data_IF_030872542218
#
_entry.id   IF_030872542218
#
_cell.length_a   1.000
_cell.length_b   1.000
_cell.length_c   1.000
_cell.angle_alpha   90.00
_cell.angle_beta   90.00
_cell.angle_gamma   90.00
#
_symmetry.space_group_name_H-M   'P 1'
#
loop_
_entity.id
_entity.type
_entity.pdbx_description
1 polymer ?
#
# COMPACT_ATOMS: atom_id res chain seq x y z
N UNK A 1 50.03 45.45 -18.64
CA UNK A 1 50.88 43.79 -17.83
C UNK A 1 49.83 43.18 -17.31
N UNK A 2 49.43 42.04 -16.97
CA UNK A 2 48.89 42.19 -15.64
C UNK A 2 47.23 41.10 -16.10
N UNK A 3 47.26 39.95 -16.81
CA UNK A 3 46.74 39.07 -16.55
C UNK A 3 45.54 38.48 -16.33
N UNK A 4 45.16 38.02 -17.36
CA UNK A 4 43.57 37.52 -17.58
C UNK A 4 43.75 36.18 -17.16
N UNK A 5 42.71 35.35 -16.12
CA UNK A 5 42.89 34.04 -15.89
C UNK A 5 41.53 33.56 -16.29
N UNK A 6 41.39 33.39 -17.54
CA UNK A 6 40.59 32.47 -18.07
C UNK A 6 40.58 30.69 -17.62
N UNK A 7 39.93 30.28 -16.92
CA UNK A 7 40.23 28.86 -16.00
C UNK A 7 39.13 27.88 -16.70
N UNK A 8 39.62 27.77 -18.00
CA UNK A 8 38.61 26.59 -18.46
C UNK A 8 37.86 25.65 -17.61
N UNK A 9 36.99 25.33 -17.54
CA UNK A 9 36.58 23.92 -16.96
C UNK A 9 36.40 23.01 -18.06
N UNK A 10 37.98 22.15 -17.58
CA UNK A 10 37.87 20.76 -18.20
C UNK A 10 37.03 20.10 -18.19
N UNK A 11 36.51 19.51 -19.81
CA UNK A 11 36.65 18.22 -19.96
C UNK A 11 37.00 17.16 -18.83
N UNK A 12 36.24 16.94 -18.45
CA UNK A 12 36.57 15.69 -17.13
C UNK A 12 35.65 14.60 -17.99
N UNK A 13 36.72 13.84 -18.48
CA UNK A 13 36.62 12.33 -19.03
C UNK A 13 35.40 12.14 -18.73
N UNK A 14 34.65 11.71 -20.29
CA UNK A 14 33.05 10.55 -19.66
C UNK A 14 33.77 9.48 -19.74
N UNK A 15 34.81 9.05 -20.01
CA UNK A 15 35.36 7.32 -19.37
C UNK A 15 35.49 7.16 -17.80
N UNK A 16 35.30 8.51 -16.64
CA UNK A 16 35.74 8.02 -15.50
C UNK A 16 34.21 7.88 -14.65
N UNK A 17 33.01 8.40 -15.44
CA UNK A 17 31.57 7.97 -14.98
C UNK A 17 31.51 6.44 -15.48
N UNK A 18 31.84 5.80 -16.05
CA UNK A 18 31.77 4.44 -16.66
C UNK A 18 32.10 3.69 -16.03
N UNK A 19 33.61 3.90 -14.78
CA UNK A 19 34.08 3.03 -14.32
C UNK A 19 33.37 3.32 -12.53
N UNK A 20 32.78 4.25 -12.23
CA UNK A 20 31.84 3.72 -11.31
C UNK A 20 30.74 3.58 -11.64
N UNK A 21 30.27 3.31 -12.68
CA UNK A 21 28.68 2.64 -12.79
C UNK A 21 29.23 1.25 -12.71
N UNK A 22 29.96 0.33 -13.03
CA UNK A 22 30.78 -0.84 -13.39
C UNK A 22 30.86 -1.48 -12.00
N UNK A 23 31.62 -0.10 -10.76
CA UNK A 23 31.53 -0.89 -9.44
C UNK A 23 30.89 -0.59 -8.92
N UNK A 24 29.73 -0.03 -8.71
CA UNK A 24 28.68 -0.48 -8.22
C UNK A 24 27.43 -1.30 -7.96
N UNK A 25 27.41 -1.65 -10.31
CA UNK A 25 27.11 -2.78 -10.38
C UNK A 25 27.71 -4.26 -9.74
N UNK A 26 28.81 -3.83 -9.75
CA UNK A 26 29.95 -5.17 -8.98
C UNK A 26 29.49 -5.14 -7.44
N UNK A 27 29.45 -4.42 -6.82
CA UNK A 27 29.20 -4.26 -5.29
C UNK A 27 27.46 -4.49 -5.36
N UNK A 28 26.42 -4.20 -6.45
CA UNK A 28 25.01 -4.62 -5.53
C UNK A 28 25.03 -6.18 -6.00
N UNK A 29 25.61 -6.77 -6.89
CA UNK A 29 25.50 -8.57 -7.25
C UNK A 29 26.43 -9.07 -6.21
N UNK A 30 27.30 -8.82 -5.80
CA UNK A 30 28.10 -8.97 -4.63
C UNK A 30 27.01 -9.49 -3.24
N UNK A 31 26.63 -8.60 -2.90
CA UNK A 31 26.01 -8.32 -1.64
C UNK A 31 24.62 -9.00 -1.91
N UNK A 32 23.66 -9.29 -3.18
CA UNK A 32 22.78 -10.48 -3.40
C UNK A 32 23.35 -11.91 -3.56
N UNK A 33 24.55 -12.21 -4.03
CA UNK A 33 24.98 -13.28 -3.79
C UNK A 33 25.02 -13.79 -2.11
N UNK A 34 25.57 -13.00 -1.49
CA UNK A 34 25.69 -13.41 -0.48
C UNK A 34 24.47 -13.99 0.54
N UNK A 35 23.61 -13.09 0.40
CA UNK A 35 22.08 -13.34 0.90
C UNK A 35 21.44 -14.72 0.52
N UNK A 36 21.55 -14.64 -0.47
CA UNK A 36 20.62 -15.81 -1.09
C UNK A 36 21.94 -17.43 -0.61
N UNK A 37 22.89 -17.47 -0.42
CA UNK A 37 23.87 -18.29 0.31
C UNK A 37 23.48 -18.39 1.71
N UNK A 38 23.13 -17.41 2.55
CA UNK A 38 22.34 -17.41 3.16
C UNK A 38 20.87 -18.39 3.57
N UNK A 39 20.39 -17.61 2.75
CA UNK A 39 18.75 -18.47 2.98
C UNK A 39 19.08 -19.77 2.47
N UNK A 40 19.99 -20.59 1.97
CA UNK A 40 20.31 -21.99 1.94
C UNK A 40 20.54 -22.90 2.62
N UNK A 41 20.62 -22.12 3.96
CA UNK A 41 21.95 -23.01 5.15
C UNK A 41 20.72 -22.73 6.56
N UNK A 42 19.64 -22.14 6.09
CA UNK A 42 18.40 -22.47 7.12
C UNK A 42 17.34 -23.14 6.63
N UNK A 43 17.78 -24.90 7.11
CA UNK A 43 16.80 -25.89 7.08
C UNK A 43 15.58 -25.80 6.45
N UNK A 44 15.54 -26.72 5.49
CA UNK A 44 14.43 -28.00 5.19
C UNK A 44 13.29 -28.31 6.25
N UNK A 45 12.56 -26.97 6.40
CA UNK A 45 11.88 -27.69 7.44
C UNK A 45 10.69 -28.63 6.72
N UNK A 46 10.53 -30.01 7.16
CA UNK A 46 9.39 -30.75 6.61
C UNK A 46 8.42 -30.20 7.28
N UNK A 47 7.51 -29.50 6.46
CA UNK A 47 6.11 -29.11 6.74
C UNK A 47 5.76 -30.66 6.02
N UNK A 48 5.40 -31.60 7.20
CA UNK A 48 4.35 -32.85 7.02
C UNK A 48 3.46 -32.57 6.62
N UNK A 49 2.95 -33.08 5.04
CA UNK A 49 1.66 -32.94 4.76
C UNK A 49 0.76 -33.64 5.47
N UNK A 50 -0.30 -33.30 5.96
CA UNK A 50 -1.73 -33.62 6.28
C UNK A 50 -2.43 -33.88 5.24
N UNK A 51 -2.40 -34.76 4.73
CA UNK A 51 -3.84 -35.26 3.46
C UNK A 51 -4.88 -35.45 4.33
N UNK A 52 -5.72 -34.61 4.07
CA UNK A 52 -7.62 -34.78 4.42
C UNK A 52 -7.81 -33.63 4.06
N UNK A 53 -8.50 -32.98 2.40
CA UNK A 53 -10.05 -34.04 2.81
C UNK A 53 -10.94 -32.52 2.19
N UNK A 54 -10.94 -32.52 1.35
CA UNK A 54 -12.44 -31.78 0.53
C UNK A 54 -13.43 -30.50 1.10
N UNK A 55 -13.55 -29.81 0.42
CA UNK A 55 -14.77 -29.04 0.31
C UNK A 55 -15.23 -28.44 1.16
N UNK A 56 -15.19 -26.49 0.91
CA UNK A 56 -16.14 -25.66 0.29
C UNK A 56 -16.09 -24.36 0.58
N UNK A 57 -16.73 -24.29 0.11
CA UNK A 57 -16.49 -22.19 -0.37
C UNK A 57 -16.15 -21.36 1.08
N UNK A 58 -14.96 -20.78 0.74
CA UNK A 58 -14.77 -20.01 1.26
C UNK A 58 -15.54 -18.40 1.61
N UNK A 59 -16.73 -18.77 2.08
CA UNK A 59 -17.77 -17.10 2.31
C UNK A 59 -16.50 -16.57 2.94
N UNK A 60 -16.05 -14.75 2.51
CA UNK A 60 -15.29 -14.35 3.16
C UNK A 60 -15.78 -13.97 4.29
N UNK A 61 -15.89 -14.73 5.81
CA UNK A 61 -16.35 -14.77 7.01
C UNK A 61 -15.44 -13.39 7.37
N UNK A 62 -16.44 -12.33 7.50
CA UNK A 62 -16.01 -10.63 7.93
C UNK A 62 -15.64 -11.41 9.69
N UNK A 63 -14.22 -11.62 10.06
CA UNK A 63 -13.68 -11.52 11.42
C UNK A 63 -14.70 -10.22 12.12
N UNK A 64 -15.40 -10.50 12.31
CA UNK A 64 -15.85 -9.49 13.90
C UNK A 64 -14.66 -9.94 14.71
N UNK A 65 -13.40 -8.78 14.80
CA UNK A 65 -12.82 -8.84 15.87
C UNK A 65 -13.72 -8.65 16.92
N UNK A 66 -13.24 -9.63 18.43
CA UNK A 66 -13.88 -9.57 19.80
C UNK A 66 -13.86 -8.23 20.10
N UNK A 67 -14.98 -7.14 20.69
CA UNK A 67 -14.86 -5.95 21.29
C UNK A 67 -14.13 -5.84 21.88
N UNK A 68 -12.18 -5.80 21.87
CA UNK A 68 -11.42 -5.17 22.46
C UNK A 68 -11.87 -3.31 23.12
N UNK A 69 -11.91 -3.79 24.03
CA UNK A 69 -11.87 -2.53 24.81
C UNK A 69 -12.20 -1.07 24.19
N UNK A 70 -13.32 -0.93 23.62
CA UNK A 70 -14.02 0.16 23.32
C UNK A 70 -14.15 1.21 24.44
N UNK A 71 -12.94 2.56 24.08
CA UNK A 71 -13.21 3.13 24.96
C UNK A 71 -14.41 3.91 24.99
N UNK A 72 -15.27 4.10 26.22
CA UNK A 72 -16.71 4.12 25.99
C UNK A 72 -16.82 5.57 26.07
N UNK A 73 -17.47 6.05 24.71
CA UNK A 73 -17.85 7.53 24.09
C UNK A 73 -18.34 8.36 25.54
N UNK A 74 -17.98 9.54 25.42
CA UNK A 74 -18.77 10.65 26.72
C UNK A 74 -20.73 10.42 26.00
N UNK A 75 -21.27 10.61 27.43
CA UNK A 75 -23.17 10.22 27.13
C UNK A 75 -22.93 11.17 26.27
N UNK A 76 -23.89 11.38 25.25
CA UNK A 76 -25.02 12.52 24.41
C UNK A 76 -23.96 12.91 23.61
N UNK A 77 -22.48 12.09 23.27
CA UNK A 77 -22.40 12.81 21.95
C UNK A 77 -21.93 10.99 21.03
N UNK A 78 -22.36 11.63 19.76
CA UNK A 78 -22.52 10.59 19.10
C UNK A 78 -21.13 10.09 18.44
N UNK A 79 -21.21 8.82 18.28
CA UNK A 79 -19.93 8.15 18.03
C UNK A 79 -19.77 7.66 16.34
N UNK A 80 -18.71 8.17 15.71
CA UNK A 80 -18.11 8.07 14.26
C UNK A 80 -17.66 6.87 14.16
N UNK A 81 -17.57 5.84 13.39
CA UNK A 81 -16.85 5.17 12.91
C UNK A 81 -16.74 5.32 11.35
N UNK A 82 -15.38 4.16 11.30
CA UNK A 82 -15.14 4.02 9.55
C UNK A 82 -14.62 5.81 8.76
N UNK A 83 -14.66 6.51 9.33
CA UNK A 83 -14.66 7.77 9.29
C UNK A 83 -13.26 7.87 8.64
N UNK A 84 -13.33 9.09 7.39
CA UNK A 84 -12.26 9.89 6.78
C UNK A 84 -12.38 11.38 6.76
N UNK A 85 -10.60 11.91 7.26
CA UNK A 85 -11.12 13.06 6.36
C UNK A 85 -10.85 13.91 4.87
N UNK A 86 -11.69 14.18 4.77
CA UNK A 86 -11.75 15.02 3.45
C UNK A 86 -10.78 16.20 3.39
N UNK A 87 -10.06 16.45 2.32
CA UNK A 87 -8.88 17.25 2.04
C UNK A 87 -9.47 18.74 2.34
N UNK A 88 -10.67 19.14 2.70
CA UNK A 88 -11.41 20.63 3.27
C UNK A 88 -11.65 20.59 4.69
N UNK A 89 -10.82 19.65 5.46
CA UNK A 89 -10.78 19.62 6.73
C UNK A 89 -12.62 18.70 7.70
N UNK A 90 -13.00 18.84 6.90
CA UNK A 90 -14.58 18.03 7.37
C UNK A 90 -14.33 16.32 7.08
N UNK A 91 -14.80 15.99 8.43
CA UNK A 91 -14.87 13.90 8.45
C UNK A 91 -16.04 13.44 8.15
N UNK A 92 -16.10 12.51 7.57
CA UNK A 92 -17.29 12.00 6.81
C UNK A 92 -17.23 10.26 7.21
N UNK A 93 -18.17 10.16 8.01
CA UNK A 93 -17.82 8.33 9.02
C UNK A 93 -19.66 7.87 9.01
N UNK A 94 -19.71 6.96 9.30
CA UNK A 94 -20.85 6.18 9.73
C UNK A 94 -21.32 6.00 11.58
N UNK A 95 -22.41 7.07 11.51
CA UNK A 95 -23.15 7.04 13.13
C UNK A 95 -23.06 5.53 13.49
N UNK A 96 -22.43 4.97 14.35
CA UNK A 96 -22.56 3.63 14.72
C UNK A 96 -23.10 3.64 16.40
N UNK A 97 -23.52 4.93 16.79
CA UNK A 97 -24.23 4.83 18.23
C UNK A 97 -24.89 6.47 18.21
N UNK A 98 -26.30 6.66 17.45
CA UNK A 98 -26.85 7.85 17.68
C UNK A 98 -27.31 8.19 18.89
N UNK A 99 -27.47 9.36 19.63
CA UNK A 99 -28.27 10.20 20.47
C UNK A 99 -29.69 9.57 20.31
N UNK A 100 -30.28 9.00 21.59
CA UNK A 100 -31.29 8.81 21.30
C UNK A 100 -32.52 10.02 20.94
N UNK A 101 -31.94 11.33 20.60
CA UNK A 101 -32.39 12.21 20.86
C UNK A 101 -32.17 12.71 19.49
N UNK A 102 -31.66 12.61 19.09
CA UNK A 102 -31.31 13.28 17.90
C UNK A 102 -31.52 12.29 16.10
N UNK A 103 -31.71 13.60 14.95
CA UNK A 103 -32.53 13.11 13.86
C UNK A 103 -31.58 11.99 12.97
N UNK A 104 -30.38 11.44 13.71
CA UNK A 104 -29.57 10.79 12.78
C UNK A 104 -29.72 9.33 13.40
N UNK A 105 -30.14 8.50 12.29
CA UNK A 105 -30.03 6.95 12.27
C UNK A 105 -28.49 6.24 12.44
N UNK A 106 -28.70 5.32 13.04
CA UNK A 106 -27.55 4.17 13.32
C UNK A 106 -27.15 3.43 11.94
N UNK A 107 -25.88 3.47 11.62
CA UNK A 107 -25.38 3.44 10.42
C UNK A 107 -25.65 4.47 8.96
N UNK A 108 -25.73 5.82 9.17
CA UNK A 108 -26.24 6.70 9.07
C UNK A 108 -24.78 6.97 8.14
N UNK A 109 -24.29 7.47 7.04
CA UNK A 109 -23.15 7.90 6.55
C UNK A 109 -23.53 9.76 6.62
N UNK A 110 -22.74 10.63 7.59
CA UNK A 110 -22.64 11.67 7.75
C UNK A 110 -21.72 12.44 7.28
N UNK A 111 -21.55 13.64 6.65
CA UNK A 111 -20.11 14.91 6.41
C UNK A 111 -20.48 15.37 7.86
N UNK A 112 -19.98 15.68 7.97
CA UNK A 112 -19.26 17.31 9.32
C UNK A 112 -18.66 18.53 8.66
N UNK A 113 -19.03 19.50 9.48
CA UNK A 113 -18.59 20.59 8.88
C UNK A 113 -16.89 20.43 9.16
N UNK A 114 -15.87 21.51 8.58
CA UNK A 114 -14.31 21.51 9.09
C UNK A 114 -14.39 21.61 10.55
N UNK A 115 -12.81 20.16 10.89
CA UNK A 115 -13.12 20.38 12.55
C UNK A 115 -12.42 21.83 13.21
N UNK A 116 -13.06 22.61 13.68
CA UNK A 116 -12.77 23.82 14.56
C UNK A 116 -11.32 23.23 15.59
N UNK A 117 -11.72 22.55 16.44
CA UNK A 117 -10.89 21.96 17.50
C UNK A 117 -10.71 20.16 17.64
N UNK A 118 -9.43 20.10 18.15
CA UNK A 118 -9.06 18.54 17.86
C UNK A 118 -8.07 18.28 17.31
N UNK A 119 -7.10 16.83 17.45
CA UNK A 119 -6.14 16.35 16.71
C UNK A 119 -6.96 15.25 15.65
N UNK A 120 -6.47 15.51 14.55
CA UNK A 120 -7.65 14.70 13.56
C UNK A 120 -7.06 13.26 13.33
N UNK A 121 -6.51 13.03 13.79
CA UNK A 121 -5.17 11.54 13.55
C UNK A 121 -5.15 11.28 15.23
N UNK A 122 -5.95 11.07 15.67
CA UNK A 122 -5.99 10.53 16.65
C UNK A 122 -7.76 9.43 17.31
N UNK A 123 -7.43 8.28 17.40
CA UNK A 123 -8.76 7.72 17.24
C UNK A 123 -9.29 7.76 18.85
N UNK A 124 -10.60 7.65 19.45
CA UNK A 124 -10.94 7.85 20.70
C UNK A 124 -11.08 9.42 21.34
N UNK A 125 -10.77 10.62 20.32
CA UNK A 125 -10.75 11.63 20.85
C UNK A 125 -11.77 12.54 20.07
N UNK A 126 -12.69 12.83 20.97
CA UNK A 126 -13.89 14.28 20.69
C UNK A 126 -13.29 15.42 20.02
N UNK A 127 -13.93 14.95 19.07
CA UNK A 127 -14.10 16.66 18.00
C UNK A 127 -15.06 17.56 18.08
N UNK A 128 -14.47 18.99 17.66
CA UNK A 128 -15.73 19.61 17.47
C UNK A 128 -15.49 20.58 16.46
N UNK A 129 -16.67 20.55 15.58
CA UNK A 129 -17.08 21.22 14.57
C UNK A 129 -17.10 22.63 14.34
N UNK A 130 -16.71 23.18 13.48
CA UNK A 130 -17.43 24.60 13.21
C UNK A 130 -18.58 25.05 13.56
N UNK A 131 -19.77 24.14 13.39
CA UNK A 131 -20.95 24.41 14.02
C UNK A 131 -21.14 24.76 15.15
N UNK A 132 -20.16 23.65 15.99
CA UNK A 132 -19.70 23.77 17.74
C UNK A 132 -20.95 22.31 17.74
N UNK A 133 -21.08 21.36 16.99
CA UNK A 133 -21.23 20.27 16.99
C UNK A 133 -20.16 19.50 17.27
N UNK A 134 -20.69 18.01 18.13
CA UNK A 134 -19.34 17.78 18.83
C UNK A 134 -19.77 15.85 18.83
N UNK A 135 -18.27 15.35 18.32
CA UNK A 135 -18.47 13.89 17.62
C UNK A 135 -17.02 12.93 18.37
N UNK A 136 -17.68 12.20 18.61
CA UNK A 136 -16.28 11.24 19.15
C UNK A 136 -15.96 10.24 17.91
N UNK A 137 -14.68 10.25 17.72
CA UNK A 137 -14.41 9.66 17.19
C UNK A 137 -13.81 8.18 16.93
N UNK A 138 -14.41 7.37 16.71
CA UNK A 138 -14.18 5.77 17.18
C UNK A 138 -13.11 5.25 16.36
N UNK A 139 -12.85 3.67 16.01
CA UNK A 139 -11.66 3.31 15.57
C UNK A 139 -11.78 3.93 13.82
N UNK A 140 -10.69 4.07 13.96
CA UNK A 140 -10.56 3.98 12.26
C UNK A 140 -10.26 2.72 11.24
N UNK A 141 -11.35 1.32 10.91
CA UNK A 141 -10.62 0.44 10.57
C UNK A 141 -10.32 0.73 8.93
N UNK A 142 -10.45 1.41 8.24
CA UNK A 142 -10.16 2.34 6.70
C UNK A 142 -8.41 2.00 6.87
N UNK A 143 -7.89 2.08 8.11
CA UNK A 143 -6.32 1.79 8.14
C UNK A 143 -5.92 0.37 7.08
N UNK A 144 -7.03 -0.39 7.11
CA UNK A 144 -6.90 -1.77 6.16
C UNK A 144 -7.43 -1.76 4.96
N UNK A 145 -8.39 -1.19 5.05
CA UNK A 145 -9.59 -0.92 3.30
C UNK A 145 -8.36 -1.12 2.30
N UNK A 146 -8.61 -2.33 1.20
CA UNK A 146 -7.96 -2.81 0.55
C UNK A 146 -8.13 -1.31 -1.09
N UNK A 147 -7.37 -0.90 -1.30
CA UNK A 147 -7.83 -0.35 -2.65
C UNK A 147 -8.36 -0.74 -3.11
N UNK A 148 -9.89 -0.14 -3.10
CA UNK A 148 -11.21 -0.70 -4.04
C UNK A 148 -10.85 0.03 -5.19
N UNK A 149 -10.26 -0.44 -6.58
CA UNK A 149 -9.93 0.10 -7.67
C UNK A 149 -11.92 0.62 -8.09
N UNK A 150 -12.31 2.11 -8.27
CA UNK A 150 -13.06 1.39 -9.25
C UNK A 150 -13.72 0.63 -10.20
N UNK A 151 -14.18 -0.57 -9.64
CA UNK A 151 -14.64 -1.41 -11.26
C UNK A 151 -15.77 -0.33 -11.87
N UNK A 152 -15.14 0.18 -12.25
CA UNK A 152 -15.90 0.90 -13.50
C UNK A 152 -16.78 -0.18 -14.07
N UNK A 153 -17.72 -0.26 -14.14
CA UNK A 153 -18.88 -1.05 -14.60
C UNK A 153 -19.03 -1.01 -16.24
N UNK A 154 -18.35 -1.13 -17.05
CA UNK A 154 -18.71 -1.13 -18.42
C UNK A 154 -20.38 -1.70 -19.25
N UNK A 155 -21.32 -1.18 -19.44
CA UNK A 155 -22.30 -1.40 -19.94
C UNK A 155 -22.27 -2.49 -20.55
N UNK A 156 -22.70 -4.01 -20.52
CA UNK A 156 -22.87 -5.12 -20.92
C UNK A 156 -23.84 -4.43 -21.72
N UNK A 157 -23.28 -4.88 -23.46
CA UNK A 157 -23.82 -5.16 -24.98
C UNK A 157 -24.94 -5.79 -24.40
N UNK A 158 -26.26 -5.86 -25.04
CA UNK A 158 -27.40 -6.48 -25.13
C UNK A 158 -27.08 -7.67 -25.82
N UNK A 159 -27.68 -8.65 -24.97
CA UNK A 159 -27.86 -10.21 -25.57
C UNK A 159 -28.87 -10.20 -26.89
N UNK A 160 -28.18 -9.62 -27.92
CA UNK A 160 -29.16 -10.11 -29.44
C UNK A 160 -29.42 -11.53 -29.08
N UNK A 161 -30.49 -11.92 -28.65
CA UNK A 161 -31.15 -13.16 -29.29
C UNK A 161 -30.87 -13.79 -30.40
N UNK A 162 -29.93 -14.95 -30.85
CA UNK A 162 -29.92 -15.49 -32.34
C UNK A 162 -31.18 -16.23 -32.61
N UNK A 163 -31.64 -16.49 -33.52
CA UNK A 163 -32.91 -17.36 -34.03
C UNK A 163 -32.10 -19.33 -34.11
N UNK A 164 -32.73 -20.14 -32.89
CA UNK A 164 -32.32 -21.62 -33.12
C UNK A 164 -32.99 -22.01 -34.52
N UNK A 165 -31.83 -22.93 -34.90
CA UNK A 165 -32.36 -23.78 -36.47
C UNK A 165 -33.15 -24.70 -35.81
N UNK A 166 -34.30 -25.01 -37.01
CA UNK A 166 -35.46 -25.74 -36.93
C UNK A 166 -34.87 -27.66 -37.31
N UNK A 167 -35.13 -27.92 -36.36
CA UNK A 167 -34.89 -29.21 -36.61
C UNK A 167 -36.41 -29.78 -37.36
N UNK A 168 -36.23 -30.39 -38.27
CA UNK A 168 -37.31 -30.91 -39.14
C UNK A 168 -36.94 -32.21 -39.44
N UNK A 169 -36.75 -33.19 -38.23
CA UNK A 169 -36.40 -34.72 -38.72
C UNK A 169 -38.28 -35.36 -38.25
N UNK A 170 -38.51 -36.09 -38.42
CA UNK A 170 -39.08 -37.58 -39.42
C UNK A 170 -39.63 -38.46 -39.31
N UNK A 171 -40.81 -38.22 -39.79
CA UNK A 171 -42.01 -39.48 -39.42
C UNK A 171 -41.90 -39.66 -40.86
N UNK A 172 -41.96 -41.09 -41.05
CA UNK A 172 -42.46 -42.17 -42.45
C UNK A 172 -43.73 -41.83 -41.63
N UNK A 173 -44.70 -42.48 -42.86
CA UNK A 173 -44.98 -44.08 -43.32
C UNK A 173 -44.74 -43.97 -44.75
N UNK A 174 -44.93 -45.22 -44.96
CA UNK A 174 -45.34 -45.94 -46.00
C UNK A 174 -46.56 -45.62 -47.05
N UNK A 175 -46.59 -45.86 -48.51
CA UNK A 175 -47.25 -45.82 -49.48
C UNK A 175 -47.00 -46.09 -50.22
N UNK A 176 -47.86 -47.69 -51.25
CA UNK A 176 -47.47 -47.81 -52.65
C UNK A 176 -47.94 -47.78 -53.57
N UNK A 177 -47.96 -47.04 -54.14
CA UNK A 177 -48.54 -46.45 -55.67
C UNK A 177 -47.84 -46.70 -56.80
N UNK A 178 -48.46 -47.14 -58.13
CA UNK A 178 -48.44 -47.66 -59.16
C UNK A 178 -48.05 -46.53 -60.29
N UNK A 179 -47.17 -46.90 -61.19
CA UNK A 179 -47.08 -45.57 -61.88
C UNK A 179 -48.14 -45.68 -63.52
N UNK A 180 -49.61 -44.91 -63.59
CA UNK A 180 -50.42 -45.32 -65.06
C UNK A 180 -49.28 -44.28 -66.14
N UNK A 181 -49.68 -45.29 -67.21
CA UNK A 181 -49.05 -44.69 -68.58
C UNK A 181 -48.91 -43.57 -69.05
N UNK A 182 -48.17 -42.73 -69.56
CA UNK A 182 -47.57 -41.67 -70.52
C UNK A 182 -48.86 -41.78 -71.44
N UNK A 183 -49.28 -39.84 -70.96
CA UNK A 183 -50.06 -39.28 -72.35
C UNK A 183 -48.96 -38.09 -72.71
N UNK A 184 -48.82 -38.16 -73.93
CA UNK A 184 -47.99 -36.90 -74.51
C UNK A 184 -48.48 -35.20 -73.95
N UNK A 185 -47.81 -34.02 -73.48
CA UNK A 185 -48.30 -33.45 -73.13
C UNK A 185 -48.83 -32.27 -74.54
N UNK A 186 -49.84 -31.86 -74.60
CA UNK A 186 -50.40 -31.15 -75.98
C UNK A 186 -48.67 -29.82 -76.16
N UNK A 187 -48.70 -29.60 -77.61
CA UNK A 187 -47.32 -28.93 -77.57
C UNK A 187 -47.84 -27.29 -77.83
N UNK A 188 -48.38 -27.08 -76.75
CA UNK A 188 -48.77 -25.16 -76.47
C UNK A 188 -47.84 -24.87 -75.60
N UNK A 189 -47.47 -25.06 -74.76
CA UNK A 189 -46.34 -24.93 -73.41
C UNK A 189 -45.28 -24.16 -73.52
N UNK A 190 -44.43 -24.43 -74.49
CA UNK A 190 -43.34 -24.46 -74.70
C UNK A 190 -42.73 -22.81 -75.18
N UNK A 191 -43.65 -21.99 -74.99
CA UNK A 191 -43.05 -20.29 -75.44
C UNK A 191 -43.23 -19.85 -73.74
N UNK A 192 -44.49 -20.73 -73.18
CA UNK A 192 -44.50 -19.37 -71.84
C UNK A 192 -43.27 -20.29 -70.50
N UNK A 193 -43.23 -21.49 -71.21
CA UNK A 193 -42.14 -22.51 -70.03
C UNK A 193 -40.69 -21.54 -70.31
N UNK A 194 -40.45 -21.10 -71.56
CA UNK A 194 -39.25 -19.76 -71.67
C UNK A 194 -39.03 -18.61 -71.02
N UNK A 195 -40.35 -17.87 -70.77
CA UNK A 195 -40.47 -16.79 -69.96
C UNK A 195 -40.56 -17.14 -68.52
N UNK A 196 -40.86 -18.09 -68.15
CA UNK A 196 -40.58 -18.34 -66.96
C UNK A 196 -39.04 -18.61 -66.33
N UNK A 197 -38.75 -19.36 -67.32
CA UNK A 197 -37.04 -19.71 -66.78
C UNK A 197 -36.30 -18.40 -67.28
N UNK A 198 -36.46 -17.49 -67.72
CA UNK A 198 -35.85 -16.02 -67.80
C UNK A 198 -35.85 -15.12 -66.64
N UNK A 199 -36.98 -15.19 -66.26
CA UNK A 199 -37.78 -14.71 -64.52
C UNK A 199 -37.02 -15.40 -63.41
N UNK A 200 -36.59 -16.99 -64.03
CA UNK A 200 -35.85 -17.37 -62.85
C UNK A 200 -34.46 -16.90 -62.91
N UNK A 201 -33.98 -16.99 -63.84
CA UNK A 201 -32.46 -16.55 -64.03
C UNK A 201 -32.25 -15.02 -63.48
N UNK A 202 -33.14 -13.78 -63.80
CA UNK A 202 -32.85 -12.93 -63.69
C UNK A 202 -32.73 -12.65 -62.08
N UNK A 203 -34.04 -13.13 -61.14
CA UNK A 203 -33.76 -13.56 -59.66
C UNK A 203 -32.69 -14.06 -59.20
N UNK A 204 -32.60 -15.14 -59.89
CA UNK A 204 -30.82 -16.27 -59.59
C UNK A 204 -29.43 -14.44 -59.42
N UNK A 205 -29.61 -13.84 -60.46
CA UNK A 205 -28.36 -12.89 -60.90
C UNK A 205 -28.81 -11.57 -59.70
N UNK A 206 -30.20 -11.75 -59.51
CA UNK A 206 -30.07 -10.07 -58.66
C UNK A 206 -29.86 -10.63 -57.22
N UNK A 207 -30.48 -12.27 -56.44
CA UNK A 207 -30.15 -12.73 -55.35
C UNK A 207 -28.41 -12.66 -55.28
N UNK A 208 -27.67 -13.25 -56.65
CA UNK A 208 -26.47 -13.24 -56.40
C UNK A 208 -25.54 -12.05 -56.20
N UNK A 209 -25.72 -10.89 -56.68
CA UNK A 209 -25.82 -9.94 -56.52
C UNK A 209 -25.76 -8.94 -55.11
N UNK A 210 -26.83 -9.40 -54.74
CA UNK A 210 -27.48 -9.32 -53.48
C UNK A 210 -26.22 -9.37 -52.47
N UNK A 211 -26.06 -10.58 -52.60
CA UNK A 211 -25.54 -11.63 -51.29
C UNK A 211 -23.59 -11.27 -51.73
N UNK A 212 -23.03 -10.78 -53.09
CA UNK A 212 -22.01 -10.15 -53.30
C UNK A 212 -21.79 -8.87 -52.13
N UNK A 213 -22.86 -7.79 -52.87
CA UNK A 213 -22.72 -6.69 -52.14
C UNK A 213 -22.84 -6.72 -50.83
N UNK A 214 -23.17 -8.18 -49.90
CA UNK A 214 -23.66 -8.11 -48.15
C UNK A 214 -21.88 -8.65 -48.02
N UNK A 215 -21.36 -9.50 -48.69
CA UNK A 215 -19.83 -9.99 -48.43
C UNK A 215 -18.98 -9.19 -48.19
N UNK A 216 -19.06 -7.89 -49.41
CA UNK A 216 -18.23 -6.67 -48.99
C UNK A 216 -18.49 -5.84 -47.99
N UNK A 217 -19.68 -5.40 -47.82
CA UNK A 217 -20.03 -4.34 -46.81
C UNK A 217 -19.32 -5.22 -45.55
N UNK A 218 -19.56 -6.39 -45.33
CA UNK A 218 -19.71 -7.22 -44.07
C UNK A 218 -17.98 -7.22 -43.99
N UNK A 219 -17.14 -7.16 -45.27
CA UNK A 219 -15.47 -7.41 -45.35
C UNK A 219 -14.95 -5.88 -44.88
N UNK A 220 -15.98 -5.01 -44.97
CA UNK A 220 -15.67 -3.47 -44.78
C UNK A 220 -15.72 -2.71 -43.68
N UNK A 221 -16.50 -3.14 -42.80
CA UNK A 221 -17.28 -3.65 -41.71
C UNK A 221 -16.44 -4.03 -40.51
N UNK A 222 -15.56 -5.08 -40.68
CA UNK A 222 -14.66 -5.88 -40.11
C UNK A 222 -13.01 -4.96 -40.42
N UNK A 223 -12.72 -4.82 -41.66
CA UNK A 223 -11.75 -3.96 -41.86
C UNK A 223 -11.39 -2.87 -40.69
N UNK A 224 -12.91 -1.42 -40.92
CA UNK A 224 -12.81 -0.98 -40.23
C UNK A 224 -12.90 -1.03 -38.17
N UNK A 225 -13.78 -2.10 -37.87
CA UNK A 225 -13.51 -2.51 -36.60
C UNK A 225 -11.91 -3.20 -36.42
N UNK A 226 -11.81 -3.57 -36.98
CA UNK A 226 -9.85 -3.94 -36.64
C UNK A 226 -9.01 -2.32 -36.66
N UNK A 227 -9.08 -1.86 -37.98
CA UNK A 227 -8.52 -0.53 -37.70
C UNK A 227 -9.04 0.65 -36.22
N UNK A 228 -10.02 0.59 -36.11
CA UNK A 228 -10.52 1.21 -34.64
C UNK A 228 -9.91 0.21 -33.29
N UNK A 229 -9.85 -0.95 -33.45
CA UNK A 229 -9.06 -1.69 -32.56
C UNK A 229 -7.45 -1.60 -32.21
N UNK A 230 -6.73 -1.45 -33.26
CA UNK A 230 -5.47 -0.88 -33.25
C UNK A 230 -5.24 0.57 -32.87
N UNK A 231 -6.35 1.27 -33.17
CA UNK A 231 -6.11 2.68 -32.98
C UNK A 231 -6.51 2.89 -31.78
N UNK A 232 -7.10 2.27 -30.90
CA UNK A 232 -7.85 2.05 -29.44
C UNK A 232 -6.26 1.33 -28.65
N UNK A 233 -5.97 0.17 -28.46
CA UNK A 233 -4.53 0.26 -28.27
C UNK A 233 -3.54 1.05 -27.51
N UNK A 234 -2.93 1.96 -28.20
CA UNK A 234 -1.80 2.53 -27.63
C UNK A 234 -2.51 3.72 -27.06
N UNK A 235 -3.95 4.10 -27.35
CA UNK A 235 -4.33 5.24 -26.20
C UNK A 235 -4.43 4.71 -25.09
N UNK A 236 -4.99 3.19 -24.37
CA UNK A 236 -4.88 2.95 -23.28
C UNK A 236 -3.56 2.35 -22.30
N UNK A 237 -3.10 2.46 -23.24
CA UNK A 237 -0.97 1.89 -23.35
C UNK A 237 -0.38 3.31 -22.49
N UNK A 238 -1.45 4.49 -23.02
CA UNK A 238 -0.38 5.75 -22.43
C UNK A 238 -0.93 5.94 -21.40
N UNK A 239 -2.31 5.81 -20.71
CA UNK A 239 -3.04 5.87 -19.89
C UNK A 239 -2.22 5.60 -18.11
N UNK A 240 -2.12 3.98 -18.66
CA UNK A 240 -1.35 3.27 -17.54
C UNK A 240 0.17 3.00 -17.59
N UNK A 241 1.33 4.19 -18.38
CA UNK A 241 2.43 4.37 -18.08
C UNK A 241 2.24 5.83 -17.57
N UNK A 242 0.94 7.06 -17.40
CA UNK A 242 1.07 7.90 -16.53
C UNK A 242 1.02 7.45 -15.12
N UNK A 243 -0.27 6.45 -14.89
CA UNK A 243 -0.50 6.45 -13.89
C UNK A 243 0.77 5.43 -13.12
N UNK A 244 1.96 4.61 -13.29
CA UNK A 244 3.52 4.21 -13.01
C UNK A 244 3.80 5.70 -12.56
N UNK A 245 3.79 6.19 -13.83
CA UNK A 245 5.62 7.21 -13.16
C UNK A 245 4.85 7.94 -11.65
N UNK A 246 3.58 8.44 -11.99
CA UNK A 246 2.95 9.42 -10.89
C UNK A 246 2.92 8.54 -9.65
N UNK A 247 2.42 7.46 -9.93
CA UNK A 247 2.61 6.17 -8.55
C UNK A 247 4.40 6.19 -8.07
N UNK A 248 5.21 6.22 -8.65
CA UNK A 248 6.95 6.23 -8.49
C UNK A 248 7.02 7.79 -7.85
N UNK A 249 6.09 8.72 -8.39
CA UNK A 249 6.58 9.83 -8.07
C UNK A 249 6.40 10.15 -6.58
N UNK A 250 5.02 9.76 -6.06
CA UNK A 250 4.09 9.86 -4.85
C UNK A 250 5.04 8.91 -3.92
N UNK A 251 5.26 7.63 -4.18
CA UNK A 251 6.64 6.84 -3.54
C UNK A 251 7.66 7.36 -3.14
N UNK A 252 8.56 8.20 -4.01
CA UNK A 252 9.57 9.12 -3.92
C UNK A 252 9.13 10.15 -2.93
N UNK A 253 8.36 10.54 -3.13
CA UNK A 253 8.00 11.94 -2.35
C UNK A 253 7.76 11.30 -0.56
N UNK A 254 7.01 10.13 -0.18
CA UNK A 254 6.54 9.62 0.57
C UNK A 254 7.72 9.26 1.22
N UNK A 255 8.98 8.89 0.82
CA UNK A 255 9.86 8.19 0.96
C UNK A 255 10.93 9.80 1.37
N UNK A 256 11.15 10.73 1.08
CA UNK A 256 11.36 11.83 1.13
C UNK A 256 11.56 12.26 2.39
N UNK A 257 9.60 12.31 2.96
CA UNK A 257 9.25 12.78 4.07
C UNK A 257 9.23 12.21 5.32
N UNK A 258 9.27 10.88 5.19
CA UNK A 258 10.07 9.54 6.17
C UNK A 258 11.54 9.66 6.42
N UNK A 259 11.76 10.64 5.41
CA UNK A 259 13.56 10.54 5.76
C UNK A 259 13.72 12.11 6.50
N UNK A 260 13.18 12.97 6.35
CA UNK A 260 13.35 14.20 6.96
C UNK A 260 12.66 14.10 8.46
N UNK A 261 11.51 12.92 8.23
CA UNK A 261 10.92 13.45 9.82
C UNK A 261 12.19 13.06 10.59
N UNK A 262 12.59 11.75 10.02
CA UNK A 262 13.86 10.30 11.12
C UNK A 262 14.88 11.46 11.07
N UNK A 263 14.92 12.17 10.42
CA UNK A 263 16.61 13.49 10.29
C UNK A 263 15.98 14.58 11.51
N UNK A 264 14.21 14.66 11.54
CA UNK A 264 14.00 16.06 12.70
C UNK A 264 14.74 15.20 14.09
N UNK A 265 13.82 13.61 14.39
CA UNK A 265 13.43 12.87 15.35
C UNK A 265 15.03 12.69 15.73
N UNK A 266 16.10 12.55 15.06
CA UNK A 266 17.63 12.03 15.17
C UNK A 266 18.66 13.68 16.06
N UNK A 267 18.08 14.89 14.94
CA UNK A 267 18.12 15.92 15.85
C UNK A 267 17.82 16.42 16.90
N UNK A 268 16.67 16.55 17.37
CA UNK A 268 16.19 16.88 18.37
C UNK A 268 16.84 15.84 19.37
N UNK A 269 17.19 14.21 19.47
CA UNK A 269 17.64 13.73 20.37
C UNK A 269 18.77 14.24 20.45
N UNK A 270 19.89 14.55 19.57
CA UNK A 270 21.47 15.10 19.83
C UNK A 270 21.50 16.37 20.65
N UNK A 271 20.27 17.16 20.06
CA UNK A 271 19.94 17.87 20.84
C UNK A 271 19.76 17.86 22.46
N UNK A 272 18.83 16.89 22.95
CA UNK A 272 18.91 16.44 24.31
C UNK A 272 20.26 15.65 24.78
N UNK A 273 21.04 15.11 24.19
CA UNK A 273 21.85 14.64 24.55
C UNK A 273 23.05 15.07 24.61
N UNK A 274 22.79 16.77 24.14
CA UNK A 274 24.23 17.54 24.09
C UNK A 274 23.56 18.91 25.82
N UNK A 275 22.13 18.54 25.87
CA UNK A 275 21.79 19.25 27.16
C UNK A 275 22.28 18.43 28.92
N UNK A 276 22.19 17.30 28.59
CA UNK A 276 22.63 16.50 29.22
C UNK A 276 23.73 17.00 29.32
N UNK A 277 24.83 16.27 28.61
CA UNK A 277 26.23 16.92 29.13
C UNK A 277 26.39 18.18 29.65
N UNK A 278 26.04 18.85 28.98
CA UNK A 278 25.99 20.66 29.61
C UNK A 278 25.74 20.76 30.98
N UNK A 279 24.16 20.01 31.32
CA UNK A 279 23.83 19.83 32.91
C UNK A 279 25.07 19.22 33.74
N UNK A 280 25.25 18.17 33.10
CA UNK A 280 26.76 17.16 33.94
C UNK A 280 27.59 18.25 34.36
N UNK A 281 28.18 19.04 33.17
CA UNK A 281 29.22 19.73 33.62
C UNK A 281 29.15 20.43 34.05
N UNK A 282 27.98 21.20 34.01
CA UNK A 282 27.63 22.51 35.14
C UNK A 282 27.19 21.79 36.34
N UNK A 283 26.86 20.62 36.87
CA UNK A 283 26.65 19.79 38.36
C UNK A 283 27.89 19.68 38.91
N UNK A 284 29.16 19.08 37.61
CA UNK A 284 30.77 19.05 38.68
C UNK A 284 31.66 20.48 38.49
N UNK A 285 30.96 21.35 38.35
CA UNK A 285 31.55 22.79 38.34
C UNK A 285 31.34 23.28 39.40
N UNK A 286 29.93 23.27 39.90
CA UNK A 286 29.32 23.64 41.13
C UNK A 286 29.53 22.23 41.90
N UNK A 287 29.66 21.66 41.95
CA UNK A 287 30.51 20.34 42.93
C UNK A 287 32.09 21.00 43.02
N UNK A 288 32.57 20.81 42.33
CA UNK A 288 34.10 21.62 42.35
C UNK A 288 33.94 22.85 42.86
N UNK A 289 33.35 23.91 43.20
CA UNK A 289 33.58 25.19 43.83
C UNK A 289 32.78 25.22 44.93
N UNK A 290 32.15 24.09 45.46
CA UNK A 290 31.31 23.58 46.74
C UNK A 290 32.72 23.01 47.65
N UNK A 291 33.17 22.21 46.72
CA UNK A 291 34.59 21.76 47.88
C UNK A 291 35.75 22.69 47.81
N UNK A 292 35.83 23.54 46.91
CA UNK A 292 36.44 24.48 47.25
C UNK A 292 36.42 25.76 48.40
N UNK A 293 35.51 26.30 48.75
CA UNK A 293 34.83 26.56 49.83
C UNK A 293 34.82 26.18 50.86
N UNK A 294 34.77 24.75 50.95
CA UNK A 294 35.73 23.71 52.38
C UNK A 294 36.26 23.90 52.57
N UNK A 295 37.10 24.24 52.12
CA UNK A 295 38.98 24.42 52.15
C UNK A 295 39.15 23.03 52.20
N UNK A 296 38.92 22.25 51.42
CA UNK A 296 39.51 20.87 51.54
C UNK A 296 40.50 20.60 50.92
N UNK A 297 42.11 21.42 50.99
CA UNK A 297 42.68 20.78 50.27
C UNK A 297 42.82 20.22 49.56
N UNK A 298 43.27 20.35 47.77
CA UNK A 298 43.59 19.09 46.40
C UNK A 298 43.21 17.63 47.39
N UNK A 299 42.43 16.98 46.88
CA UNK A 299 42.18 15.76 46.46
C UNK A 299 42.76 15.73 44.81
N UNK A 300 43.84 14.64 45.26
CA UNK A 300 44.32 14.34 43.63
C UNK A 300 43.47 13.20 42.95
N UNK A 301 42.88 12.94 42.00
CA UNK A 301 41.65 12.06 41.37
C UNK A 301 42.80 11.42 40.82
N UNK A 302 43.60 10.16 40.89
CA UNK A 302 43.74 9.13 39.91
C UNK A 302 43.17 8.18 39.20
N UNK A 303 43.50 7.94 37.58
CA UNK A 303 42.82 7.39 37.03
C UNK A 303 44.02 6.41 36.49
N UNK A 304 43.46 5.25 36.47
CA UNK A 304 43.94 4.22 36.22
C UNK A 304 43.69 3.57 34.96
N UNK A 305 45.18 2.97 34.61
CA UNK A 305 45.35 2.51 33.41
C UNK A 305 44.00 1.62 32.76
N UNK A 306 43.27 1.46 33.86
CA UNK A 306 41.97 0.22 33.69
C UNK A 306 40.45 1.28 33.71
N UNK A 307 40.79 2.52 33.28
CA UNK A 307 39.88 3.47 33.62
C UNK A 307 39.03 3.42 34.70
N UNK A 308 39.53 2.80 35.69
CA UNK A 308 38.85 3.60 37.10
C UNK A 308 39.32 4.22 37.58
N UNK A 309 38.14 5.31 38.40
CA UNK A 309 38.69 6.56 39.22
C UNK A 309 38.98 6.14 40.71
N UNK A 310 40.24 6.66 41.16
CA UNK A 310 40.03 6.54 42.30
C UNK A 310 40.63 7.85 43.26
N UNK A 311 40.28 8.33 44.54
CA UNK A 311 40.54 9.02 45.30
C UNK A 311 42.00 8.87 46.56
N UNK A 312 42.87 9.80 45.97
CA UNK A 312 43.68 9.56 47.20
C UNK A 312 43.27 10.86 47.97
N UNK A 313 43.31 10.42 49.29
CA UNK A 313 43.51 11.47 49.94
C UNK A 313 44.82 12.10 50.17
N UNK A 314 45.43 13.22 50.03
CA UNK A 314 46.88 13.77 50.64
C UNK A 314 46.71 13.85 52.05
N UNK A 315 46.80 13.12 53.12
CA UNK A 315 47.53 12.89 54.15
C UNK A 315 48.43 13.67 54.33
N UNK A 316 48.46 14.73 54.74
CA UNK A 316 50.04 15.02 55.22
C UNK A 316 51.19 14.62 55.79
N UNK A 317 52.34 14.73 54.79
CA UNK A 317 53.32 13.93 55.47
C UNK A 317 54.07 12.66 55.73
N UNK A 318 52.92 11.97 56.50
CA UNK A 318 53.43 10.50 56.97
C UNK A 318 52.78 9.25 56.45
N UNK A 319 53.71 8.34 55.54
CA UNK A 319 53.55 7.85 54.73
C UNK A 319 53.29 6.58 55.33
N UNK A 320 51.71 6.30 55.79
CA UNK A 320 51.11 5.39 56.11
C UNK A 320 51.04 3.63 55.31
N UNK A 321 52.19 2.95 55.31
CA UNK A 321 52.03 1.74 54.79
C UNK A 321 50.90 1.31 54.50
N UNK A 322 49.96 1.07 52.97
CA UNK A 322 48.87 0.00 53.07
C UNK A 322 48.42 -1.03 53.83
N UNK A 323 48.18 -1.07 54.80
CA UNK A 323 47.86 -2.36 55.66
C UNK A 323 47.22 -3.26 54.24
N UNK A 324 47.85 -4.48 53.73
CA UNK A 324 47.43 -5.49 53.56
C UNK A 324 46.28 -6.14 53.68
N UNK A 325 44.43 -5.79 53.35
CA UNK A 325 43.65 -6.25 53.97
C UNK A 325 43.83 -7.62 53.16
N UNK A 326 43.40 -8.87 53.58
CA UNK A 326 43.16 -9.82 53.45
C UNK A 326 41.83 -10.17 52.32
N UNK A 327 41.61 -11.16 50.81
CA UNK A 327 40.41 -11.54 50.05
C UNK A 327 39.78 -12.20 51.33
N UNK A 328 39.85 -12.44 52.32
CA UNK A 328 39.13 -13.64 52.79
C UNK A 328 37.96 -12.39 53.97
N UNK A 329 37.87 -10.86 53.54
CA UNK A 329 36.94 -10.31 54.47
C UNK A 329 36.02 -9.27 53.71
N UNK A 330 35.96 -9.90 52.42
CA UNK A 330 34.93 -8.60 51.55
C UNK A 330 33.79 -9.94 51.24
N UNK A 331 33.68 -11.45 52.15
CA UNK A 331 32.41 -12.15 52.15
C UNK A 331 31.27 -12.29 52.91
N UNK A 332 31.23 -11.23 53.47
CA UNK A 332 29.88 -10.67 54.57
C UNK A 332 29.67 -9.48 54.70
N UNK A 333 28.36 -9.11 53.73
CA UNK A 333 26.87 -8.96 54.17
C UNK A 333 26.10 -8.08 52.57
N UNK A 334 25.33 -9.40 52.57
CA UNK A 334 24.24 -9.05 50.80
C UNK A 334 22.98 -9.44 52.31
N UNK A 335 22.70 -7.97 53.11
CA UNK A 335 21.10 -7.48 53.11
C UNK A 335 21.19 -5.77 53.29
N UNK A 336 20.62 -5.51 52.81
CA UNK A 336 19.55 -4.58 53.07
C UNK A 336 19.29 -4.20 51.33
N UNK A 337 18.95 -4.39 50.97
CA UNK A 337 17.89 -3.60 49.90
C UNK A 337 16.53 -3.29 49.86
N UNK A 338 16.36 -2.24 50.49
CA UNK A 338 14.78 -1.88 50.89
C UNK A 338 14.27 -1.66 49.63
N UNK A 339 13.27 -2.47 48.67
CA UNK A 339 12.71 -2.21 48.09
C UNK A 339 11.55 -1.37 47.98
N UNK A 340 11.71 0.01 47.96
CA UNK A 340 10.76 1.26 48.52
C UNK A 340 9.81 0.77 46.95
N UNK A 341 8.51 0.45 45.98
CA UNK A 341 7.82 0.60 45.34
C UNK A 341 7.11 1.92 45.31
N UNK A 342 6.57 2.58 44.14
CA UNK A 342 5.82 3.57 44.09
C UNK A 342 4.60 3.66 44.83
N UNK A 343 4.28 4.91 45.27
CA UNK A 343 2.73 5.07 45.38
C UNK A 343 1.89 5.74 44.63
N UNK A 344 0.82 5.42 44.17
CA UNK A 344 -0.30 5.56 43.34
C UNK A 344 -0.56 7.31 43.35
#
# INVERSE_FOLDING_TARGET
MGCSNSKDPGLLDEDMMDVMDNHEKKVRNSIVKKDSARLKKRGTFKVEQSRGGMKKKAAHELRIREPGEMKEAPAGIPTLVNWVLTPEGAVLGEVFEGLKNGDYHEGELIQTSEIAMGQLCEEWKVVETESGSKYFLGINDTDELPQSQPKERAPSPAQTKAPSPVQTGGASPADEIIPPPLTPPPARTRVESEAALLDQQKEKVEKAAAKRAQIEAAKKAKEEEERAKTLALPAARRQTLGNEEEKKRWAKNREMILNEQAARIAAEKAKREQYELERERNMLMDIALTKEAQGVKSMTVGVSSEGHKYVIPEENGNAVKPKRIKPSEMMRNPSLVEEKGPME
#
